data_IF_178166306273
#
_entry.id   IF_178166306273
#
_cell.length_a   1.000
_cell.length_b   1.000
_cell.length_c   1.000
_cell.angle_alpha   90.00
_cell.angle_beta   90.00
_cell.angle_gamma   90.00
#
_symmetry.space_group_name_H-M   'P 1'
#
loop_
_entity.id
_entity.type
_entity.pdbx_description
1 polymer ?
#
# COMPACT_ATOMS: atom_id res chain seq x y z
N UNK A 1 -18.97 -17.95 23.44
CA UNK A 1 -18.40 -16.59 23.12
C UNK A 1 -18.59 -16.26 22.02
N UNK A 2 -18.81 -15.28 20.99
CA UNK A 2 -19.85 -15.40 19.86
C UNK A 2 -18.08 -15.27 18.90
N UNK A 3 -18.33 -16.06 17.90
CA UNK A 3 -17.72 -16.26 17.00
C UNK A 3 -17.37 -14.95 16.03
N UNK A 4 -18.57 -13.81 16.26
CA UNK A 4 -18.76 -13.04 15.23
C UNK A 4 -16.82 -11.77 15.25
N UNK A 5 -17.15 -11.60 16.68
CA UNK A 5 -15.39 -10.39 16.07
C UNK A 5 -14.66 -11.28 15.34
N UNK A 6 -14.12 -12.40 15.44
CA UNK A 6 -13.24 -13.20 15.12
C UNK A 6 -13.49 -13.44 13.02
N UNK A 7 -14.67 -13.72 12.99
CA UNK A 7 -15.37 -13.54 11.54
C UNK A 7 -14.80 -11.94 10.85
N UNK A 8 -15.21 -11.19 11.10
CA UNK A 8 -15.11 -10.21 10.78
C UNK A 8 -13.19 -9.59 10.49
N UNK A 9 -12.39 -10.17 11.92
CA UNK A 9 -11.58 -9.65 11.07
C UNK A 9 -10.71 -10.26 10.50
N UNK A 10 -11.39 -11.86 10.17
CA UNK A 10 -10.25 -12.59 8.73
C UNK A 10 -11.23 -12.14 7.93
N UNK A 11 -12.52 -11.88 7.61
CA UNK A 11 -13.13 -11.11 6.26
C UNK A 11 -12.58 -9.95 6.02
N UNK A 12 -12.13 -8.68 6.99
CA UNK A 12 -11.49 -8.02 6.76
C UNK A 12 -9.83 -7.99 6.49
N UNK A 13 -8.96 -9.10 6.75
CA UNK A 13 -7.67 -8.97 6.42
C UNK A 13 -7.83 -10.36 4.93
N UNK A 14 -9.29 -10.98 4.49
CA UNK A 14 -9.08 -11.65 3.99
C UNK A 14 -8.95 -11.00 2.42
N UNK A 15 -10.05 -9.86 3.07
CA UNK A 15 -10.26 -8.88 1.60
C UNK A 15 -9.43 -8.02 1.21
N UNK A 16 -7.94 -7.57 2.02
CA UNK A 16 -6.95 -7.38 1.94
C UNK A 16 -6.27 -7.86 0.74
N UNK A 17 -6.43 -9.14 1.21
CA UNK A 17 -5.62 -10.23 0.05
C UNK A 17 -6.16 -10.05 -1.20
N UNK A 18 -7.22 -10.42 -1.32
CA UNK A 18 -8.12 -9.87 -2.09
C UNK A 18 -7.66 -8.63 -3.15
N UNK A 19 -7.74 -7.41 -2.40
CA UNK A 19 -7.53 -6.17 -3.22
C UNK A 19 -6.03 -6.05 -3.20
N UNK A 20 -5.11 -6.74 -2.53
CA UNK A 20 -3.31 -6.98 -3.19
C UNK A 20 -3.45 -7.35 -4.44
N UNK A 21 -4.35 -8.67 -4.82
CA UNK A 21 -4.76 -9.39 -5.82
C UNK A 21 -4.80 -8.54 -7.15
N UNK A 22 -5.45 -7.56 -6.98
CA UNK A 22 -6.36 -6.40 -7.71
C UNK A 22 -5.26 -5.47 -8.46
N UNK A 23 -4.75 -5.41 -6.83
CA UNK A 23 -3.24 -4.25 -6.90
C UNK A 23 -2.31 -4.76 -7.88
N UNK A 24 -2.14 -5.68 -8.08
CA UNK A 24 -1.40 -6.54 -9.59
C UNK A 24 -1.12 -6.06 -10.77
N UNK A 25 -2.62 -5.54 -11.28
CA UNK A 25 -3.26 -5.08 -12.38
C UNK A 25 -3.63 -3.49 -12.05
N UNK A 26 -4.23 -3.66 -11.37
CA UNK A 26 -4.90 -1.85 -11.08
C UNK A 26 -4.33 -0.85 -10.22
N UNK A 27 -3.72 -0.35 -10.09
CA UNK A 27 -2.92 0.58 -9.11
C UNK A 27 -4.05 1.73 -8.52
N UNK A 28 -5.10 2.13 -9.20
CA UNK A 28 -6.16 2.89 -8.67
C UNK A 28 -6.88 1.81 -7.53
N UNK A 29 -6.97 1.03 -7.17
CA UNK A 29 -7.35 0.01 -6.15
C UNK A 29 -7.06 0.34 -5.46
N UNK A 30 -5.52 1.24 -5.03
CA UNK A 30 -4.30 1.22 -3.95
C UNK A 30 -5.61 1.78 -2.60
N UNK A 31 -6.51 3.38 -2.93
CA UNK A 31 -6.96 3.65 -2.26
C UNK A 31 -8.23 2.58 -1.24
N UNK A 32 -8.71 1.90 -1.96
CA UNK A 32 -9.23 0.69 -1.49
C UNK A 32 -8.71 -0.41 -0.22
N UNK A 33 -7.33 -0.66 -0.54
CA UNK A 33 -6.48 -1.35 0.45
C UNK A 33 -6.36 -0.59 1.10
N UNK A 34 -6.05 0.72 1.25
CA UNK A 34 -5.87 1.96 2.49
C UNK A 34 -7.19 1.64 3.44
N UNK A 35 -8.34 1.86 2.20
CA UNK A 35 -9.80 1.81 4.08
C UNK A 35 -9.93 0.29 4.08
N UNK A 36 -9.76 -0.29 3.66
CA UNK A 36 -9.89 -2.16 3.72
C UNK A 36 -9.19 -2.30 5.17
N UNK A 37 -7.53 -1.41 5.19
CA UNK A 37 -6.67 -1.51 6.10
C UNK A 37 -7.12 -0.63 7.23
N UNK A 38 -7.54 0.53 6.96
CA UNK A 38 -7.69 1.36 8.38
C UNK A 38 -9.56 0.36 8.79
N UNK A 39 -10.08 -0.07 8.06
CA UNK A 39 -10.98 -1.06 9.05
C UNK A 39 -10.48 -1.79 9.88
N UNK A 40 -9.71 -2.73 9.42
CA UNK A 40 -8.98 -4.10 9.84
C UNK A 40 -8.58 -3.56 10.89
N UNK A 41 -7.63 -2.39 10.95
CA UNK A 41 -6.71 -1.45 12.47
C UNK A 41 -8.22 -1.26 13.55
N UNK A 42 -9.06 -0.50 12.78
CA UNK A 42 -10.27 -0.19 13.52
C UNK A 42 -10.92 -0.66 14.40
N UNK A 43 -10.87 -2.32 13.23
CA UNK A 43 -11.49 -3.51 14.51
C UNK A 43 -10.98 -4.17 15.25
N UNK A 44 -9.51 -4.36 14.65
CA UNK A 44 -8.88 -4.43 15.66
C UNK A 44 -8.66 -4.10 17.45
N UNK A 45 -8.88 -2.59 17.31
CA UNK A 45 -8.75 -1.38 18.38
C UNK A 45 -10.08 -1.58 18.79
N UNK A 46 -11.28 -2.13 18.20
CA UNK A 46 -12.14 -2.41 19.31
C UNK A 46 -12.56 -3.99 19.43
N UNK A 47 -12.05 -5.03 19.18
CA UNK A 47 -11.66 -6.38 19.74
C UNK A 47 -11.10 -6.47 20.99
N UNK A 48 -9.72 -5.69 20.66
CA UNK A 48 -8.38 -5.60 21.76
C UNK A 48 -8.73 -4.76 22.99
N UNK A 49 -9.82 -3.92 22.65
CA UNK A 49 -9.94 -2.68 23.74
C UNK A 49 -8.50 -2.13 24.21
N UNK A 50 -7.96 -1.62 22.50
CA UNK A 50 -7.35 -1.21 22.15
C UNK A 50 -6.84 0.50 21.37
N UNK A 51 -7.66 1.59 22.45
CA UNK A 51 -8.17 2.91 21.59
C UNK A 51 -6.81 3.68 21.11
N UNK A 52 -5.47 3.39 21.59
CA UNK A 52 -4.57 3.81 20.88
C UNK A 52 -4.69 3.20 19.42
N UNK A 53 -4.94 2.45 19.16
CA UNK A 53 -4.68 1.99 17.12
C UNK A 53 -5.52 2.31 16.60
N UNK A 54 -7.15 3.39 17.11
CA UNK A 54 -7.71 4.46 16.45
C UNK A 54 -6.92 5.63 15.81
N UNK A 55 -6.10 6.06 16.27
CA UNK A 55 -5.08 7.48 15.99
C UNK A 55 -4.09 6.32 14.29
N UNK A 56 -3.96 5.35 14.44
CA UNK A 56 -3.06 4.96 13.16
C UNK A 56 -3.84 4.50 11.73
N UNK A 57 -5.42 3.95 12.47
CA UNK A 57 -6.50 3.83 11.42
C UNK A 57 -6.44 5.24 11.11
N UNK A 58 -6.78 6.21 11.51
CA UNK A 58 -7.27 7.15 10.87
C UNK A 58 -6.16 7.63 10.04
N UNK A 59 -5.29 7.70 10.93
CA UNK A 59 -3.43 8.25 9.77
C UNK A 59 -3.50 7.25 8.18
N UNK A 60 -4.13 5.99 8.19
CA UNK A 60 -3.77 5.41 7.47
C UNK A 60 -4.92 5.38 6.15
N UNK A 61 -6.25 6.26 6.87
CA UNK A 61 -7.05 6.25 5.73
C UNK A 61 -7.18 7.21 5.49
N UNK A 62 -6.59 8.89 6.16
CA UNK A 62 -6.35 9.96 5.41
C UNK A 62 -4.90 9.79 4.70
N UNK A 63 -3.69 9.48 4.72
CA UNK A 63 -2.55 9.40 4.27
C UNK A 63 -2.96 8.63 2.49
N UNK A 64 -2.94 6.94 3.19
CA UNK A 64 -3.04 6.40 1.80
C UNK A 64 -4.57 6.00 1.19
N UNK A 65 -5.49 6.30 1.92
CA UNK A 65 -6.72 6.35 1.52
C UNK A 65 -6.99 7.76 0.33
N UNK A 66 -6.55 8.59 0.52
CA UNK A 66 -6.78 10.21 -0.07
C UNK A 66 -5.28 10.87 -0.66
N UNK A 67 -4.44 11.35 0.38
CA UNK A 67 -3.73 12.36 -0.30
C UNK A 67 -2.80 11.36 -1.19
N UNK A 68 -1.89 10.16 -0.67
CA UNK A 68 -1.35 9.56 -1.50
C UNK A 68 -1.73 9.07 -2.71
N UNK A 69 -3.03 8.97 -2.65
CA UNK A 69 -3.41 8.71 -4.30
C UNK A 69 -4.00 9.63 -4.96
N UNK A 70 -4.04 11.09 -4.55
CA UNK A 70 -4.32 12.15 -5.26
C UNK A 70 -3.15 12.28 -6.01
N UNK A 71 -2.21 12.63 -5.09
CA UNK A 71 -0.84 12.85 -5.40
C UNK A 71 -0.08 11.87 -6.24
N UNK A 72 -0.37 10.55 -6.85
CA UNK A 72 0.59 9.82 -7.67
C UNK A 72 -0.92 10.19 -8.76
N UNK A 73 -1.65 9.73 -8.40
CA UNK A 73 -3.28 10.13 -9.62
C UNK A 73 -2.58 11.48 -10.55
N UNK A 74 -2.27 12.27 -9.53
CA UNK A 74 -1.39 14.08 -10.39
C UNK A 74 -0.16 13.59 -10.90
N UNK A 75 0.52 12.94 -10.35
CA UNK A 75 2.16 12.66 -11.05
C UNK A 75 1.57 12.33 -12.23
N UNK A 76 1.31 11.13 -12.33
CA UNK A 76 0.87 10.09 -13.69
C UNK A 76 0.42 10.55 -14.72
N UNK A 77 -0.93 11.92 -14.51
CA UNK A 77 -1.25 12.46 -15.49
C UNK A 77 -0.31 13.98 -16.22
N UNK A 78 0.11 14.27 -15.24
CA UNK A 78 1.22 15.40 -15.47
C UNK A 78 2.19 15.06 -16.16
N UNK A 79 2.89 14.14 -15.60
CA UNK A 79 4.63 13.26 -16.47
C UNK A 79 3.73 12.34 -17.76
N UNK A 80 2.44 12.35 -18.26
CA UNK A 80 2.37 11.80 -19.57
C UNK A 80 2.23 10.14 -19.66
N UNK A 81 2.44 9.66 -18.66
CA UNK A 81 3.05 8.20 -18.05
C UNK A 81 1.75 7.39 -18.26
N UNK A 82 1.65 6.85 -19.84
CA UNK A 82 0.86 6.01 -20.22
C UNK A 82 0.34 4.98 -19.03
N UNK A 83 -1.20 5.17 -18.66
CA UNK A 83 -1.33 3.80 -17.32
C UNK A 83 -1.13 2.57 -17.81
N UNK A 84 -0.72 2.05 -18.77
CA UNK A 84 -0.31 1.19 -19.48
C UNK A 84 0.76 0.07 -18.12
N UNK A 85 0.12 -1.08 -17.87
CA UNK A 85 0.88 -1.84 -16.83
C UNK A 85 2.12 -2.35 -17.48
N UNK A 86 3.20 -1.78 -17.69
CA UNK A 86 4.30 -2.44 -18.27
C UNK A 86 4.93 -3.68 -16.83
N UNK A 87 4.76 -4.91 -17.11
CA UNK A 87 4.92 -5.73 -16.72
C UNK A 87 6.51 -6.81 -17.35
N UNK A 88 7.28 -6.91 -16.38
CA UNK A 88 8.34 -8.14 -16.80
C UNK A 88 8.02 -9.46 -17.25
N UNK A 89 6.89 -9.61 -16.55
CA UNK A 89 6.45 -11.00 -16.51
C UNK A 89 5.14 -10.53 -17.13
N UNK A 90 4.22 -11.46 -17.42
CA UNK A 90 3.02 -11.50 -18.25
C UNK A 90 1.65 -11.62 -17.22
N UNK A 91 0.36 -11.21 -16.86
CA UNK A 91 -0.48 -11.29 -16.10
C UNK A 91 -0.90 -12.15 -15.34
N UNK A 92 -0.61 -13.54 -16.36
CA UNK A 92 -1.36 -14.49 -15.93
C UNK A 92 -0.07 -15.52 -14.65
N UNK A 93 1.16 -15.37 -15.20
CA UNK A 93 2.41 -15.73 -14.54
C UNK A 93 2.49 -15.10 -13.14
N UNK A 94 1.97 -13.57 -13.42
CA UNK A 94 2.53 -12.98 -11.72
C UNK A 94 1.09 -13.68 -11.07
N UNK A 95 -0.19 -13.59 -11.56
CA UNK A 95 -1.57 -13.74 -10.76
C UNK A 95 -1.08 -15.83 -10.05
N UNK A 96 -0.36 -16.50 -11.27
CA UNK A 96 -0.08 -18.00 -10.49
C UNK A 96 0.72 -18.00 -9.43
N UNK A 97 2.20 -16.87 -9.87
CA UNK A 97 2.90 -17.06 -8.47
C UNK A 97 2.08 -16.25 -7.37
N UNK A 98 1.39 -15.59 -7.30
CA UNK A 98 0.15 -14.30 -6.23
C UNK A 98 -0.05 -15.73 -5.43
N UNK A 99 -0.66 -16.54 -6.17
CA UNK A 99 -1.54 -17.41 -5.72
C UNK A 99 -0.69 -18.72 -4.72
N UNK A 100 1.11 -19.04 -5.47
CA UNK A 100 1.32 -19.44 -4.65
C UNK A 100 2.55 -19.07 -3.67
N UNK A 101 2.38 -17.78 -3.54
CA UNK A 101 3.08 -17.19 -2.32
C UNK A 101 2.33 -16.96 -1.50
N UNK A 102 0.70 -16.17 -1.86
CA UNK A 102 -0.60 -16.78 -0.74
C UNK A 102 -0.63 -18.18 -0.43
N UNK A 103 -0.56 -19.12 -0.86
CA UNK A 103 -0.32 -20.42 -0.42
C UNK A 103 0.43 -20.70 0.11
N UNK A 104 1.86 -20.59 0.22
CA UNK A 104 3.20 -20.36 0.96
C UNK A 104 3.33 -19.55 2.31
N UNK A 105 2.42 -18.48 2.11
CA UNK A 105 1.98 -17.63 3.79
C UNK A 105 1.56 -18.64 4.50
N UNK A 106 0.22 -19.02 3.89
CA UNK A 106 -0.61 -19.56 5.14
C UNK A 106 -0.05 -21.01 5.71
N UNK A 107 0.73 -21.18 4.84
CA UNK A 107 1.30 -22.90 5.00
C UNK A 107 2.37 -22.47 6.22
N UNK A 108 3.08 -21.42 5.85
CA UNK A 108 4.56 -21.57 6.80
C UNK A 108 3.87 -20.88 7.77
N UNK A 109 3.21 -19.36 8.03
CA UNK A 109 2.49 -18.72 9.49
C UNK A 109 1.54 -19.65 10.17
N UNK A 110 0.70 -20.82 9.48
CA UNK A 110 0.55 -21.91 10.46
C UNK A 110 0.67 -22.78 11.26
N UNK A 111 2.07 -22.97 10.83
CA UNK A 111 3.37 -23.95 11.49
C UNK A 111 3.95 -23.20 12.34
N UNK A 112 3.95 -21.99 12.21
CA UNK A 112 5.17 -20.81 12.61
C UNK A 112 4.44 -20.46 14.20
N UNK A 113 3.56 -20.25 13.99
CA UNK A 113 2.38 -19.29 14.82
C UNK A 113 1.44 -20.52 15.51
N UNK A 114 1.33 -21.53 15.53
CA UNK A 114 0.87 -22.73 16.40
C UNK A 114 0.44 -22.45 17.83
N UNK A 115 1.41 -21.62 18.76
CA UNK A 115 1.45 -21.51 20.07
C UNK A 115 0.84 -20.00 20.43
N UNK A 116 0.18 -18.77 19.01
CA UNK A 116 -0.46 -17.89 19.25
C UNK A 116 -2.02 -17.84 19.01
N UNK A 117 -2.27 -16.50 19.69
CA UNK A 117 -3.71 -17.06 19.93
C UNK A 117 -4.38 -16.95 18.22
N UNK A 118 -5.23 -17.65 18.29
CA UNK A 118 -6.07 -17.71 16.75
C UNK A 118 -6.24 -16.89 16.21
N UNK A 119 -6.91 -16.03 16.57
CA UNK A 119 -6.67 -14.65 15.48
C UNK A 119 -5.45 -14.13 15.53
N UNK A 120 -4.50 -14.48 16.19
CA UNK A 120 -3.14 -13.53 15.89
C UNK A 120 -2.55 -14.33 14.34
N UNK A 121 -2.61 -15.63 14.72
CA UNK A 121 -1.93 -16.93 13.94
C UNK A 121 -2.55 -16.50 12.33
N UNK A 122 -4.12 -16.54 12.12
CA UNK A 122 -4.74 -16.14 10.95
C UNK A 122 -3.90 -15.20 10.14
N UNK A 123 -4.52 -14.00 11.10
CA UNK A 123 -4.25 -12.69 10.71
C UNK A 123 -2.85 -12.26 9.99
N UNK A 124 -1.80 -12.85 10.98
CA UNK A 124 -0.45 -13.06 10.52
C UNK A 124 -0.20 -13.74 9.37
N UNK A 125 -0.75 -14.71 8.73
CA UNK A 125 -0.83 -15.61 7.37
C UNK A 125 -1.37 -14.43 6.49
N UNK A 126 -2.67 -13.57 6.84
CA UNK A 126 -2.85 -13.01 5.57
C UNK A 126 -2.23 -12.03 5.35
N UNK A 127 -1.50 -11.21 6.88
CA UNK A 127 -0.20 -9.96 6.60
C UNK A 127 0.92 -10.35 5.82
N UNK A 128 1.33 -11.55 5.89
CA UNK A 128 2.66 -12.18 5.01
C UNK A 128 1.90 -12.27 3.57
N UNK A 129 0.78 -12.97 3.18
CA UNK A 129 0.42 -13.20 2.13
C UNK A 129 0.44 -11.75 1.19
N UNK A 130 -0.13 -10.52 1.83
CA UNK A 130 0.09 -9.29 1.75
C UNK A 130 1.78 -9.02 0.85
N UNK A 131 2.42 -8.56 2.23
CA UNK A 131 3.58 -8.78 1.85
C UNK A 131 4.20 -8.93 0.34
N UNK A 132 4.11 -10.55 0.53
CA UNK A 132 4.85 -11.27 -0.66
C UNK A 132 4.08 -10.66 -1.96
N UNK A 133 2.90 -9.92 -1.86
CA UNK A 133 2.02 -9.68 -2.90
C UNK A 133 2.90 -8.20 -3.63
N UNK A 134 3.18 -7.41 -2.31
CA UNK A 134 3.59 -6.65 -2.33
C UNK A 134 5.14 -6.62 -3.03
N UNK A 135 5.47 -7.10 -2.81
CA UNK A 135 7.22 -7.55 -3.08
C UNK A 135 7.14 -8.35 -4.14
N UNK A 136 6.27 -9.77 -4.62
CA UNK A 136 5.80 -9.93 -6.49
C UNK A 136 5.89 -8.67 -7.15
N UNK A 137 4.71 -7.36 -6.74
CA UNK A 137 4.58 -6.39 -7.63
C UNK A 137 5.40 -5.26 -7.82
N UNK A 138 6.45 -4.88 -6.77
CA UNK A 138 7.74 -4.43 -6.63
C UNK A 138 8.98 -5.05 -8.16
N UNK A 139 9.00 -6.43 -7.87
CA UNK A 139 9.88 -7.05 -8.67
C UNK A 139 9.13 -6.92 -10.21
N UNK A 140 7.68 -7.66 -10.42
CA UNK A 140 7.49 -7.60 -11.64
C UNK A 140 7.21 -6.31 -12.14
N UNK A 141 7.55 -4.98 -11.86
CA UNK A 141 6.82 -4.01 -12.18
C UNK A 141 8.20 -3.25 -12.72
N UNK A 142 8.50 -2.66 -14.06
CA UNK A 142 9.07 -1.57 -14.32
C UNK A 142 9.14 -0.13 -14.24
N UNK A 143 7.96 0.56 -13.45
CA UNK A 143 7.44 2.05 -13.62
C UNK A 143 7.52 1.95 -11.87
N UNK A 144 8.21 3.45 -11.74
CA UNK A 144 8.75 3.79 -10.60
C UNK A 144 6.89 3.71 -9.50
N UNK A 145 6.07 4.56 -10.05
CA UNK A 145 5.01 4.55 -9.55
C UNK A 145 4.22 3.14 -9.53
N UNK A 146 4.47 1.84 -9.84
CA UNK A 146 4.30 0.57 -9.60
C UNK A 146 4.71 0.11 -8.24
N UNK A 147 6.28 0.74 -8.31
CA UNK A 147 7.02 0.43 -7.21
C UNK A 147 6.67 0.49 -6.08
N UNK A 148 6.40 1.76 -6.10
CA UNK A 148 5.94 2.74 -4.98
C UNK A 148 4.81 2.08 -4.56
N UNK A 149 3.77 1.78 -5.08
CA UNK A 149 2.47 1.39 -4.71
C UNK A 149 2.59 -0.21 -4.22
N UNK A 150 3.42 -0.99 -4.50
CA UNK A 150 3.99 -2.08 -3.99
C UNK A 150 4.35 -2.40 -2.48
N UNK A 151 5.42 -1.57 -2.38
CA UNK A 151 5.96 -1.19 -1.84
C UNK A 151 5.19 -0.56 -0.01
N UNK A 152 4.47 0.12 -0.45
CA UNK A 152 3.36 0.56 0.26
C UNK A 152 2.56 -0.41 0.91
N UNK A 153 1.66 -1.33 -0.25
CA UNK A 153 1.21 -2.86 -0.01
C UNK A 153 1.99 -3.39 1.16
N UNK A 154 3.60 -3.28 0.73
CA UNK A 154 4.32 -4.64 1.92
C UNK A 154 3.99 -3.77 3.46
N UNK A 155 4.05 -2.32 3.65
CA UNK A 155 3.70 -1.35 4.64
C UNK A 155 2.24 -1.79 5.28
N UNK A 156 1.69 -1.80 4.16
CA UNK A 156 0.49 -2.04 4.93
C UNK A 156 0.32 -3.78 5.76
N UNK A 157 0.87 -4.60 4.64
CA UNK A 157 1.20 -5.89 5.50
C UNK A 157 1.61 -6.03 6.86
N UNK A 158 2.77 -5.01 6.98
CA UNK A 158 3.53 -5.13 8.18
C UNK A 158 2.61 -4.12 9.19
N UNK A 159 1.68 -3.43 9.13
CA UNK A 159 0.66 -2.71 9.54
C UNK A 159 -0.20 -3.58 10.53
N UNK A 160 -0.94 -4.61 9.26
CA UNK A 160 -1.65 -5.75 9.82
C UNK A 160 -1.31 -6.44 10.53
N UNK A 161 -0.22 -6.79 10.16
CA UNK A 161 0.89 -8.25 10.99
C UNK A 161 1.41 -7.32 12.58
N UNK A 162 1.28 -6.11 13.02
CA UNK A 162 1.82 -5.56 13.89
C UNK A 162 0.22 -5.08 14.91
N UNK A 163 -0.28 -4.77 14.18
CA UNK A 163 -1.87 -4.66 15.17
C UNK A 163 -2.55 -6.06 15.27
N UNK A 164 -2.21 -7.08 15.00
CA UNK A 164 -2.63 -8.45 14.94
C UNK A 164 -1.89 -9.34 15.95
N UNK A 165 -0.32 -9.27 16.38
CA UNK A 165 0.63 -9.38 17.30
C UNK A 165 0.25 -8.48 18.29
N UNK A 166 -0.42 -8.91 19.29
CA UNK A 166 -0.78 -7.94 20.58
C UNK A 166 0.73 -7.44 20.95
N UNK A 167 0.64 -6.94 21.83
CA UNK A 167 2.07 -5.81 22.44
C UNK A 167 3.01 -5.11 21.46
N UNK A 168 2.62 -5.18 19.84
CA UNK A 168 3.86 -4.41 19.37
C UNK A 168 3.57 -2.63 18.73
N UNK A 169 3.20 -1.91 19.59
CA UNK A 169 2.60 -0.97 19.17
C UNK A 169 3.59 0.27 18.73
N UNK A 170 4.85 -0.19 19.08
CA UNK A 170 6.27 0.13 18.34
C UNK A 170 6.13 0.40 17.00
N UNK A 171 5.92 -0.91 16.15
CA UNK A 171 5.96 -1.41 15.22
C UNK A 171 4.52 -0.54 14.06
N UNK A 172 3.42 -0.32 14.85
CA UNK A 172 2.80 0.34 14.09
C UNK A 172 3.05 2.18 14.12
N UNK A 173 3.81 2.11 15.28
CA UNK A 173 4.12 3.65 15.22
C UNK A 173 5.18 4.02 14.44
N UNK A 174 5.91 3.46 14.18
CA UNK A 174 6.96 3.29 13.03
C UNK A 174 6.55 3.49 11.97
N UNK A 175 5.59 2.11 11.35
CA UNK A 175 4.62 2.44 10.31
C UNK A 175 3.87 3.36 9.85
N UNK A 176 3.51 4.13 10.84
CA UNK A 176 3.23 5.32 10.44
C UNK A 176 3.68 6.36 10.58
N UNK A 177 4.77 6.82 10.91
CA UNK A 177 5.73 7.63 10.60
C UNK A 177 6.78 7.27 9.32
N UNK A 178 6.88 6.21 8.99
CA UNK A 178 7.39 5.68 7.79
C UNK A 178 6.36 6.28 6.49
N UNK A 179 5.12 5.94 6.71
CA UNK A 179 4.17 6.08 5.64
C UNK A 179 3.81 7.85 6.05
N UNK A 180 4.00 8.13 6.48
CA UNK A 180 4.27 10.07 6.63
C UNK A 180 5.78 10.39 5.95
N UNK A 181 7.06 9.75 5.93
CA UNK A 181 7.93 10.33 5.18
C UNK A 181 7.92 10.00 3.81
N UNK A 182 7.10 8.51 3.46
CA UNK A 182 6.70 8.37 1.85
C UNK A 182 5.93 9.02 1.61
N UNK A 183 5.24 9.83 2.28
CA UNK A 183 3.68 10.82 1.54
C UNK A 183 5.01 12.15 1.30
N UNK A 184 5.65 12.57 2.05
CA UNK A 184 6.81 13.48 2.04
C UNK A 184 7.72 13.50 0.64
N UNK A 185 7.68 12.07 0.38
CA UNK A 185 9.13 11.95 -0.59
C UNK A 185 7.97 12.02 -1.95
N UNK A 186 6.53 11.86 -1.96
CA UNK A 186 6.27 11.24 -3.32
C UNK A 186 5.89 12.91 -3.76
N UNK A 187 5.33 13.50 -2.59
CA UNK A 187 4.76 15.21 -2.70
C UNK A 187 6.03 15.88 -3.10
N UNK A 188 7.15 15.98 -2.49
CA UNK A 188 8.31 16.28 -2.91
C UNK A 188 8.85 16.45 -4.19
N UNK A 189 8.71 14.91 -4.56
CA UNK A 189 8.89 14.71 -5.90
C UNK A 189 7.93 15.22 -7.14
N UNK A 190 6.56 15.53 -6.29
CA UNK A 190 5.73 16.14 -7.46
C UNK A 190 6.04 17.44 -7.37
N UNK A 191 5.97 18.37 -6.62
CA UNK A 191 6.63 19.60 -6.33
C UNK A 191 7.83 20.00 -7.02
N UNK A 192 8.62 19.37 -7.21
CA UNK A 192 10.02 19.18 -7.66
C UNK A 192 9.72 19.37 -9.09
N UNK A 193 9.06 18.09 -9.58
CA UNK A 193 8.90 18.23 -11.27
C UNK A 193 8.39 19.18 -11.58
N UNK A 194 7.03 20.28 -10.87
CA UNK A 194 6.39 20.76 -11.30
C UNK A 194 6.99 22.07 -11.94
N UNK A 195 7.91 22.29 -10.38
CA UNK A 195 9.34 23.35 -10.87
C UNK A 195 9.62 23.27 -11.93
N UNK A 196 10.45 22.55 -12.04
CA UNK A 196 11.28 21.92 -13.34
C UNK A 196 10.66 22.20 -14.74
N UNK A 197 8.82 22.21 -14.96
CA UNK A 197 8.53 22.24 -16.22
C UNK A 197 8.11 23.59 -16.21
N UNK A 198 7.65 24.17 -14.81
CA UNK A 198 7.39 26.33 -14.96
C UNK A 198 9.09 26.30 -15.59
N UNK A 199 10.29 26.30 -14.98
CA UNK A 199 11.21 27.12 -15.72
C UNK A 199 11.55 26.86 -16.64
N UNK A 200 10.93 25.21 -17.54
CA UNK A 200 11.61 25.16 -18.87
C UNK A 200 10.12 26.45 -19.87
N UNK A 201 9.02 26.16 -19.79
CA UNK A 201 8.25 26.87 -20.03
C UNK A 201 8.35 28.25 -20.08
N UNK A 202 9.45 29.22 -19.00
CA UNK A 202 9.84 30.30 -19.13
C UNK A 202 10.80 30.83 -20.07
N UNK A 203 11.89 29.67 -19.75
CA UNK A 203 12.92 29.95 -20.71
C UNK A 203 12.55 29.41 -22.58
N UNK A 204 11.32 28.64 -22.58
CA UNK A 204 11.35 28.50 -24.17
C UNK A 204 10.03 29.89 -24.29
N UNK A 205 9.62 30.30 -23.56
CA UNK A 205 8.85 31.72 -23.95
C UNK A 205 9.90 33.04 -24.06
N UNK A 206 11.23 33.21 -23.43
CA UNK A 206 12.17 34.02 -23.34
C UNK A 206 13.24 33.36 -24.66
N UNK A 207 12.98 32.71 -25.03
CA UNK A 207 13.98 32.24 -26.62
C UNK A 207 13.13 32.34 -27.86
N UNK A 208 11.84 32.12 -27.46
CA UNK A 208 10.79 32.64 -28.85
C UNK A 208 10.67 34.01 -28.92
N UNK A 209 10.71 34.85 -28.08
CA UNK A 209 10.81 36.64 -27.99
C UNK A 209 12.55 36.51 -28.73
N UNK A 210 13.38 36.20 -28.50
CA UNK A 210 14.39 36.15 -29.11
C UNK A 210 14.98 35.86 -30.09
N UNK A 211 14.08 35.37 -30.81
CA UNK A 211 13.97 34.82 -32.12
C UNK A 211 13.47 35.96 -32.83
N UNK A 212 12.15 36.35 -32.33
CA UNK A 212 11.21 37.29 -33.28
C UNK A 212 12.59 38.56 -33.49
N UNK A 213 13.63 38.91 -33.15
CA UNK A 213 14.12 40.09 -32.71
C UNK A 213 15.11 40.55 -34.08
N UNK A 214 15.58 39.54 -35.02
CA UNK A 214 16.37 39.12 -36.27
C UNK A 214 15.24 39.46 -37.25
#
# INVERSE_FOLDING_TARGET
MSTFPLDVAHLLAGGMVLVSFMLLYQLNVFALHAVVLSASVAWQAYVQNAPHLYVPAAIALVLKGIIIPVALHRVVIRLGIHRGIETVVGIGPTLLLGVGLTALSMVVMLKAAETADPLAREDLAFALSILLLGLLMMVTRRNAVSQIVGFMSIENGLILAATAARGMPLVVEISVAFSVLVAFIVIGVFLFRIRERFDSVELQALDEFRGERR
#
